data_IF_125156331113
#
_entry.id   IF_125156331113
#
_cell.length_a   1.000
_cell.length_b   1.000
_cell.length_c   1.000
_cell.angle_alpha   90.00
_cell.angle_beta   90.00
_cell.angle_gamma   90.00
#
_symmetry.space_group_name_H-M   'P 1'
#
loop_
_entity.id
_entity.type
_entity.pdbx_description
1 polymer ?
#
# COMPACT_ATOMS: atom_id res chain seq x y z
N UNK A 1 -4.95 -4.62 26.35
CA UNK A 1 -5.67 -3.67 26.05
C UNK A 1 -4.46 -2.51 25.23
N UNK A 2 -3.58 -2.02 25.55
CA UNK A 2 -3.01 -1.04 25.15
C UNK A 2 -2.58 -1.36 23.78
N UNK A 3 -2.38 -2.49 23.34
CA UNK A 3 -1.12 -2.89 21.99
C UNK A 3 -3.08 -3.19 21.01
N UNK A 4 -3.98 -3.61 21.30
CA UNK A 4 -5.37 -3.51 20.49
C UNK A 4 -5.69 -2.47 19.99
N UNK A 5 -5.77 -0.76 21.04
CA UNK A 5 -6.14 0.22 20.69
C UNK A 5 -5.26 0.93 20.09
N UNK A 6 -3.97 0.52 19.55
CA UNK A 6 -2.78 1.31 18.98
C UNK A 6 -3.23 1.78 17.48
N UNK A 7 -3.50 0.30 16.72
CA UNK A 7 -3.75 0.72 15.55
C UNK A 7 -5.04 1.74 15.29
N UNK A 8 -6.01 2.16 16.07
CA UNK A 8 -7.12 3.31 15.99
C UNK A 8 -6.44 4.14 16.31
N UNK A 9 -5.50 4.48 17.36
CA UNK A 9 -4.84 6.07 17.36
C UNK A 9 -4.19 6.15 16.28
N UNK A 10 -3.51 5.60 15.38
CA UNK A 10 -2.46 5.76 14.65
C UNK A 10 -3.22 6.44 13.19
N UNK A 11 -2.98 7.57 12.56
CA UNK A 11 -3.08 7.68 11.57
C UNK A 11 -2.88 7.58 10.23
N UNK A 12 -1.89 6.01 10.34
CA UNK A 12 -1.89 5.27 9.24
C UNK A 12 -2.76 4.65 9.02
N UNK A 13 -3.66 3.78 9.85
CA UNK A 13 -4.76 3.26 9.71
C UNK A 13 -5.31 3.88 8.99
N UNK A 14 -6.12 4.94 8.94
CA UNK A 14 -6.69 5.80 8.32
C UNK A 14 -6.00 6.56 7.02
N UNK A 15 -4.96 6.56 6.55
CA UNK A 15 -4.55 6.76 5.50
C UNK A 15 -4.41 5.84 4.57
N UNK A 16 -4.29 4.23 5.37
CA UNK A 16 -4.25 3.28 4.34
C UNK A 16 -5.98 3.10 4.29
N UNK A 17 -6.69 3.09 4.87
CA UNK A 17 -8.32 3.10 4.76
C UNK A 17 -8.86 3.96 3.80
N UNK A 18 -8.49 5.19 3.45
CA UNK A 18 -8.07 6.36 2.31
C UNK A 18 -8.09 5.80 1.33
N UNK A 19 -6.93 5.59 0.78
CA UNK A 19 -6.17 4.87 -0.11
C UNK A 19 -7.13 3.94 -1.12
N UNK A 20 -7.62 2.65 0.18
CA UNK A 20 -8.21 2.36 -0.25
C UNK A 20 -9.98 2.40 -0.54
N UNK A 21 -10.54 3.17 -0.10
CA UNK A 21 -11.88 4.03 -0.39
C UNK A 21 -11.80 5.07 -1.97
N UNK A 22 -10.31 6.04 -2.31
CA UNK A 22 -10.29 6.87 -3.59
C UNK A 22 -11.01 6.00 -4.57
N UNK A 23 -10.21 4.90 -5.46
CA UNK A 23 -10.69 3.98 -6.09
C UNK A 23 -12.06 3.96 -6.69
N UNK A 24 -12.65 3.75 -5.28
CA UNK A 24 -14.33 3.03 -5.05
C UNK A 24 -15.27 4.78 -5.26
N UNK A 25 -14.95 5.45 -5.11
CA UNK A 25 -15.48 7.13 -5.71
C UNK A 25 -15.80 6.96 -7.31
N UNK A 26 -14.73 6.81 -8.15
CA UNK A 26 -14.90 6.48 -9.43
C UNK A 26 -15.74 5.19 -9.36
N UNK A 27 -16.31 4.25 -8.94
CA UNK A 27 -16.94 3.18 -9.06
C UNK A 27 -18.32 3.56 -8.66
N UNK A 28 -17.75 4.26 -7.59
CA UNK A 28 -19.77 5.29 -7.26
C UNK A 28 -20.25 5.40 -7.81
N UNK A 29 -19.76 6.70 -8.48
CA UNK A 29 -20.18 7.43 -9.62
C UNK A 29 -20.58 6.55 -10.74
N UNK A 30 -20.24 5.88 -11.53
CA UNK A 30 -20.01 4.81 -12.14
C UNK A 30 -21.67 4.06 -12.08
N UNK A 31 -21.64 3.56 -10.70
CA UNK A 31 -23.22 2.99 -10.54
C UNK A 31 -24.22 3.98 -10.64
N UNK A 32 -24.18 5.46 -10.58
CA UNK A 32 -25.37 5.86 -10.77
C UNK A 32 -25.78 6.47 -12.31
N UNK A 33 -24.49 5.93 -13.10
CA UNK A 33 -24.89 5.77 -14.67
C UNK A 33 -25.43 4.63 -15.16
N UNK A 34 -24.63 3.74 -14.91
CA UNK A 34 -24.89 2.20 -15.40
C UNK A 34 -24.19 1.22 -13.98
N UNK A 35 -25.94 0.67 -13.61
CA UNK A 35 -25.43 -0.34 -12.54
C UNK A 35 -25.63 -1.59 -12.31
N UNK A 36 -25.96 -2.10 -13.86
CA UNK A 36 -25.10 -2.83 -14.79
C UNK A 36 -24.04 -3.39 -14.76
N UNK A 37 -23.13 -2.82 -14.91
CA UNK A 37 -22.10 -2.81 -15.72
C UNK A 37 -20.87 -1.88 -14.79
N UNK A 38 -20.77 -2.48 -13.58
CA UNK A 38 -20.05 -2.61 -12.34
C UNK A 38 -18.71 -2.88 -12.72
N UNK A 39 -18.55 -3.28 -13.48
CA UNK A 39 -16.89 -3.84 -13.84
C UNK A 39 -16.26 -3.21 -14.84
N UNK A 40 -17.06 -1.97 -15.39
CA UNK A 40 -16.61 -1.59 -16.44
C UNK A 40 -15.58 -0.78 -16.21
N UNK A 41 -15.67 0.41 -15.30
CA UNK A 41 -14.05 0.72 -13.98
C UNK A 41 -12.98 -0.04 -14.04
N UNK A 42 -13.48 -1.29 -13.77
CA UNK A 42 -12.17 -2.43 -13.53
C UNK A 42 -11.52 -2.60 -14.81
N UNK A 43 -12.38 -2.61 -15.99
CA UNK A 43 -11.87 -2.88 -17.32
C UNK A 43 -10.97 -1.79 -17.92
N UNK A 44 -10.97 -0.59 -17.71
CA UNK A 44 -10.78 1.12 -17.89
C UNK A 44 -9.36 1.13 -17.44
N UNK A 45 -9.60 0.47 -16.36
CA UNK A 45 -8.11 0.73 -15.46
C UNK A 45 -6.85 -0.55 -15.94
N UNK A 46 -6.97 -1.52 -17.06
CA UNK A 46 -6.16 -2.32 -17.67
C UNK A 46 -5.55 -1.03 -18.53
N UNK A 47 -5.75 -0.42 -19.47
CA UNK A 47 -4.99 0.01 -20.27
C UNK A 47 -4.08 1.45 -20.13
N UNK A 48 -5.35 2.14 -18.92
CA UNK A 48 -4.62 3.04 -18.47
C UNK A 48 -3.40 2.34 -17.20
N UNK A 49 -3.65 1.44 -16.43
CA UNK A 49 -2.47 0.85 -15.78
C UNK A 49 -0.86 -0.04 -16.82
N UNK A 50 -1.28 0.36 -18.11
CA UNK A 50 -0.15 0.24 -19.28
C UNK A 50 0.73 1.46 -19.23
N UNK A 51 0.07 2.90 -18.97
CA UNK A 51 0.69 4.04 -19.36
C UNK A 51 2.01 3.61 -18.18
N UNK A 52 2.99 4.39 -18.38
CA UNK A 52 4.21 4.54 -17.70
C UNK A 52 4.05 5.42 -16.66
N UNK A 53 3.55 6.52 -16.53
CA UNK A 53 3.04 7.45 -15.70
C UNK A 53 2.16 7.28 -14.57
N UNK A 54 1.63 6.15 -14.76
CA UNK A 54 0.50 5.99 -13.76
C UNK A 54 1.70 5.09 -12.49
N UNK A 55 2.38 4.68 -12.74
CA UNK A 55 3.41 3.89 -12.34
C UNK A 55 4.28 5.22 -11.25
N UNK A 56 4.82 5.98 -11.61
CA UNK A 56 4.68 7.20 -10.66
C UNK A 56 3.96 7.78 -10.17
N UNK A 57 2.52 7.84 -9.97
CA UNK A 57 1.32 8.78 -9.53
C UNK A 57 1.36 7.52 -8.53
N UNK A 58 1.09 6.23 -8.92
CA UNK A 58 0.55 5.06 -7.69
C UNK A 58 2.03 4.91 -6.67
N UNK A 59 2.66 5.20 -6.91
CA UNK A 59 4.13 5.09 -6.13
C UNK A 59 4.44 6.26 -4.88
N UNK A 60 3.74 7.17 -5.75
CA UNK A 60 3.98 8.70 -4.93
C UNK A 60 2.62 8.48 -3.49
N UNK A 61 1.12 8.06 -4.25
CA UNK A 61 -0.14 7.54 -3.64
C UNK A 61 0.44 6.45 -2.58
N UNK A 62 1.06 5.60 -2.72
CA UNK A 62 1.24 4.55 -1.84
C UNK A 62 2.30 4.97 -1.01
N UNK A 63 3.66 6.09 -1.39
CA UNK A 63 4.29 6.28 -0.25
C UNK A 63 3.64 7.34 0.89
N UNK A 64 3.04 8.32 0.15
CA UNK A 64 2.20 9.44 1.31
C UNK A 64 1.08 8.56 1.92
N UNK A 65 0.45 7.45 1.73
CA UNK A 65 -0.58 6.95 2.24
C UNK A 65 -0.74 5.23 2.93
N UNK A 66 0.21 4.48 2.28
CA UNK A 66 0.26 3.30 2.98
C UNK A 66 1.85 3.29 3.92
N UNK A 67 2.72 4.25 3.84
CA UNK A 67 3.68 4.68 4.66
C UNK A 67 4.36 5.82 4.99
N UNK A 68 3.12 6.90 5.90
CA UNK A 68 3.79 8.07 6.02
C UNK A 68 5.20 7.83 6.96
N UNK A 69 5.84 8.78 6.72
CA UNK A 69 7.22 9.37 7.06
C UNK A 69 8.41 7.94 7.12
N UNK A 70 8.38 7.15 6.41
CA UNK A 70 9.52 6.13 5.94
C UNK A 70 9.84 6.40 4.58
N UNK A 71 11.33 7.01 5.26
CA UNK A 71 12.05 7.46 3.88
C UNK A 71 13.18 6.74 3.24
N UNK A 72 12.34 5.46 2.80
CA UNK A 72 12.87 4.60 2.54
C UNK A 72 12.66 4.18 0.98
N UNK A 73 13.97 4.09 0.47
CA UNK A 73 13.65 3.29 -1.33
C UNK A 73 12.66 2.39 -1.46
N UNK A 74 12.10 1.81 -0.87
CA UNK A 74 10.61 0.91 -0.83
C UNK A 74 9.85 0.81 -1.79
N UNK A 75 10.03 1.96 -2.59
CA UNK A 75 8.67 2.17 -3.38
C UNK A 75 9.73 3.26 -4.88
N UNK A 76 9.44 2.77 -6.01
CA UNK A 76 10.13 3.26 -7.12
C UNK A 76 9.38 3.99 -8.01
N UNK A 77 9.89 5.40 -7.84
CA UNK A 77 8.95 6.63 -8.55
C UNK A 77 9.48 6.46 -10.23
N UNK A 78 10.23 5.55 -10.44
CA UNK A 78 10.33 5.49 -11.75
C UNK A 78 9.52 5.49 -12.60
N UNK A 79 9.39 5.78 -13.83
CA UNK A 79 8.37 5.64 -15.11
C UNK A 79 8.70 3.68 -15.14
N UNK A 80 7.90 3.28 -15.87
CA UNK A 80 7.64 1.73 -16.05
C UNK A 80 9.00 1.44 -17.31
N UNK A 81 10.07 0.76 -17.39
CA UNK A 81 10.69 1.18 -18.68
C UNK A 81 10.84 -0.79 -19.09
N UNK A 82 10.01 -1.64 -18.45
CA UNK A 82 9.87 -2.60 -19.43
C UNK A 82 8.35 -2.94 -19.03
N UNK A 83 7.84 -4.06 -20.20
CA UNK A 83 6.53 -4.33 -20.55
C UNK A 83 5.94 -5.19 -18.85
N UNK A 84 6.83 -6.41 -18.59
CA UNK A 84 6.58 -6.49 -17.13
C UNK A 84 6.46 -5.44 -15.88
N UNK A 85 7.27 -4.23 -16.10
CA UNK A 85 6.49 -3.54 -15.04
C UNK A 85 5.06 -2.82 -15.40
N UNK A 86 4.96 -2.66 -16.38
CA UNK A 86 3.66 -2.27 -16.67
C UNK A 86 2.52 -3.16 -16.57
N UNK A 87 2.62 -4.58 -16.59
CA UNK A 87 1.86 -6.01 -16.11
C UNK A 87 1.70 -5.47 -14.93
N UNK A 88 3.46 -5.86 -13.83
CA UNK A 88 2.69 -5.65 -12.64
C UNK A 88 1.76 -4.33 -11.90
N UNK A 89 2.20 -2.84 -12.64
CA UNK A 89 0.98 -2.14 -12.39
C UNK A 89 -0.47 -2.19 -12.53
N UNK A 90 -0.15 -2.45 -13.64
CA UNK A 90 -2.11 -3.07 -14.20
C UNK A 90 -2.30 -4.57 -12.64
N UNK A 91 -1.55 -4.96 -12.71
CA UNK A 91 -1.97 -6.30 -11.30
C UNK A 91 -2.38 -5.12 -10.31
N UNK A 92 -1.26 -4.47 -10.12
CA UNK A 92 -1.33 -3.92 -8.95
C UNK A 92 -2.72 -3.46 -9.00
N UNK A 93 -3.10 -2.24 -9.89
CA UNK A 93 -4.26 -1.41 -9.84
C UNK A 93 -5.96 -2.45 -9.57
N UNK A 94 -5.71 -4.12 -10.26
CA UNK A 94 -6.66 -4.84 -10.13
C UNK A 94 -6.92 -5.23 -8.94
N UNK A 95 -5.35 -5.35 -7.97
CA UNK A 95 -5.78 -6.12 -6.41
C UNK A 95 -6.16 -5.16 -5.66
N UNK A 96 -5.65 -3.39 -6.03
CA UNK A 96 -6.31 -2.30 -5.25
C UNK A 96 -7.46 -2.36 -6.01
N UNK A 97 -8.17 -2.49 -6.41
CA UNK A 97 -9.26 -2.31 -7.06
C UNK A 97 -10.97 -3.25 -6.36
N UNK A 98 -10.07 -4.81 -6.20
CA UNK A 98 -10.36 -5.82 -5.45
C UNK A 98 -10.41 -5.47 -4.07
N UNK A 99 -9.34 -5.18 -3.65
CA UNK A 99 -9.33 -4.65 -1.91
C UNK A 99 -9.91 -3.18 -1.70
N UNK A 100 -10.65 -1.96 -2.21
CA UNK A 100 -11.16 -1.12 -2.20
C UNK A 100 -12.46 -1.42 -2.14
N UNK A 101 -13.10 -2.48 -3.31
CA UNK A 101 -14.19 -2.95 -2.67
C UNK A 101 -14.63 -3.81 -1.93
N UNK A 102 -13.79 -4.53 -0.75
CA UNK A 102 -13.56 -5.47 0.18
C UNK A 102 -13.59 -4.41 1.38
N UNK A 103 -13.18 -3.19 1.12
CA UNK A 103 -13.11 -2.64 2.42
C UNK A 103 -14.67 -1.65 2.71
N UNK A 104 -14.90 -1.56 0.98
CA UNK A 104 -16.63 -0.59 0.99
C UNK A 104 -17.72 -1.80 1.83
N UNK A 105 -17.37 -2.73 0.77
CA UNK A 105 -18.73 -3.59 1.51
C UNK A 105 -18.27 -3.91 2.57
N UNK A 106 -16.96 -4.27 3.58
CA UNK A 106 -17.04 -4.48 5.34
C UNK A 106 -17.81 -3.16 5.79
N UNK A 107 -17.51 -1.98 5.38
CA UNK A 107 -17.12 -0.81 6.18
C UNK A 107 -18.52 -0.24 5.94
N UNK A 108 -19.54 -0.59 5.18
CA UNK A 108 -21.31 -0.07 5.00
C UNK A 108 -21.91 -1.75 5.76
N UNK A 109 -21.18 -2.82 5.27
CA UNK A 109 -22.77 -3.77 5.64
C UNK A 109 -22.51 -4.81 7.39
N UNK A 110 -21.26 -3.97 8.01
CA UNK A 110 -20.84 -4.55 9.34
C UNK A 110 -21.59 -3.02 10.30
N UNK A 111 -21.40 -2.04 9.80
CA UNK A 111 -22.00 -1.24 10.86
C UNK A 111 -23.45 -1.28 10.84
N UNK A 112 -24.27 -1.60 9.32
CA UNK A 112 -25.68 -2.08 8.85
C UNK A 112 -25.89 -3.10 10.22
N UNK A 113 -25.16 -4.52 10.17
CA UNK A 113 -25.65 -5.77 10.52
C UNK A 113 -25.25 -5.19 12.19
N UNK A 114 -24.54 -4.68 12.56
CA UNK A 114 -24.53 -3.88 14.11
C UNK A 114 -25.80 -3.26 14.65
N UNK A 115 -26.47 -2.24 13.95
CA UNK A 115 -27.27 -1.72 13.93
C UNK A 115 -28.73 -2.76 13.88
N UNK A 116 -29.10 -3.65 12.77
CA UNK A 116 -29.69 -3.94 12.90
C UNK A 116 -30.19 -5.10 13.97
N UNK A 117 -28.96 -5.68 14.36
CA UNK A 117 -29.06 -6.58 15.65
C UNK A 117 -29.30 -6.17 16.66
N UNK A 118 -29.07 -4.51 16.95
CA UNK A 118 -29.60 -3.81 18.18
C UNK A 118 -31.23 -3.54 17.96
N UNK A 119 -31.49 -3.10 16.51
CA UNK A 119 -32.93 -3.04 16.45
C UNK A 119 -33.83 -4.38 16.68
N UNK A 120 -33.00 -5.46 16.38
CA UNK A 120 -33.68 -6.66 16.67
C UNK A 120 -34.37 -7.25 18.15
N UNK A 121 -33.04 -6.59 18.79
CA UNK A 121 -33.45 -7.11 20.30
C UNK A 121 -33.72 -6.19 20.90
N UNK A 122 -34.37 -5.08 20.23
CA UNK A 122 -35.51 -3.99 20.92
C UNK A 122 -36.89 -4.41 20.44
N UNK A 123 -36.83 -5.69 19.70
CA UNK A 123 -38.06 -6.27 19.47
C UNK A 123 -38.65 -5.36 17.67
N UNK A 124 -37.85 -4.86 17.16
CA UNK A 124 -38.15 -4.17 15.71
C UNK A 124 -38.01 -5.43 14.79
N UNK A 125 -38.90 -5.21 13.26
CA UNK A 125 -38.72 -6.12 12.46
C UNK A 125 -37.32 -5.50 11.43
N UNK A 126 -36.26 -6.34 11.33
CA UNK A 126 -35.50 -6.02 10.47
C UNK A 126 -35.29 -7.12 9.08
N UNK A 127 -34.93 -6.54 8.26
CA UNK A 127 -34.75 -6.77 6.84
C UNK A 127 -33.65 -8.09 6.30
N UNK A 128 -33.30 -8.24 7.45
CA UNK A 128 -32.44 -9.43 7.18
C UNK A 128 -32.77 -10.61 6.94
N UNK A 129 -32.19 -11.54 6.12
CA UNK A 129 -32.94 -12.29 5.64
C UNK A 129 -32.88 -13.67 6.68
N UNK A 130 -31.42 -13.86 7.15
CA UNK A 130 -31.23 -14.71 8.21
C UNK A 130 -32.26 -14.54 9.70
N UNK A 131 -32.54 -13.43 10.08
CA UNK A 131 -33.41 -12.74 11.04
C UNK A 131 -34.81 -12.71 10.95
N UNK A 132 -35.07 -12.69 9.41
CA UNK A 132 -36.36 -12.56 9.16
C UNK A 132 -37.45 -13.22 10.05
N UNK A 133 -37.25 -14.40 10.08
CA UNK A 133 -38.16 -15.45 10.70
C UNK A 133 -37.60 -15.54 11.98
N UNK A 134 -36.51 -15.14 12.99
CA UNK A 134 -36.35 -15.38 14.36
C UNK A 134 -36.72 -14.51 14.91
N UNK A 135 -37.43 -15.35 16.27
CA UNK A 135 -38.02 -14.27 17.12
C UNK A 135 -37.19 -13.48 17.56
N UNK A 136 -37.60 -12.18 17.81
CA UNK A 136 -36.76 -10.96 18.90
C UNK A 136 -36.60 -11.41 20.47
N UNK A 137 -34.80 -11.22 20.21
CA UNK A 137 -34.37 -11.53 21.55
C UNK A 137 -33.00 -10.30 21.70
N UNK A 138 -33.16 -10.63 23.63
CA UNK A 138 -32.00 -9.60 24.05
C UNK A 138 -30.95 -10.03 23.58
N UNK A 139 -30.50 -11.54 23.33
CA UNK A 139 -28.91 -12.13 23.09
C UNK A 139 -28.78 -11.65 22.10
N UNK A 140 -29.51 -10.97 20.85
CA UNK A 140 -28.56 -10.57 19.76
C UNK A 140 -28.35 -9.28 20.23
N UNK A 141 -28.70 -8.53 20.78
CA UNK A 141 -27.30 -7.16 21.98
C UNK A 141 -26.14 -7.15 21.96
N UNK A 142 -26.05 -8.63 22.30
CA UNK A 142 -24.64 -9.14 22.80
C UNK A 142 -24.10 -9.57 21.45
N UNK A 143 -24.52 -9.97 20.66
CA UNK A 143 -23.40 -9.76 19.11
C UNK A 143 -23.33 -8.85 18.57
N UNK A 144 -23.93 -8.29 18.88
CA UNK A 144 -24.24 -6.61 17.88
C UNK A 144 -22.47 -5.79 18.14
N UNK A 145 -21.87 -5.99 19.27
CA UNK A 145 -20.22 -6.11 19.10
C UNK A 145 -19.42 -6.65 18.44
N UNK A 146 -20.15 -7.76 17.81
CA UNK A 146 -19.16 -8.34 16.88
C UNK A 146 -18.45 -8.36 15.58
N UNK A 147 -19.65 -7.70 14.44
CA UNK A 147 -19.60 -6.84 13.19
C UNK A 147 -18.62 -5.67 14.06
N UNK A 148 -18.56 -5.04 14.83
CA UNK A 148 -17.74 -3.57 15.02
C UNK A 148 -16.20 -4.21 15.05
N UNK A 149 -16.35 -5.26 15.47
CA UNK A 149 -14.65 -6.12 16.20
C UNK A 149 -14.52 -6.98 15.21
N UNK A 150 -15.36 -6.96 14.24
CA UNK A 150 -14.60 -7.43 12.94
C UNK A 150 -14.22 -6.54 11.70
N UNK A 151 -15.25 -5.03 11.90
CA UNK A 151 -14.78 -4.32 11.13
C UNK A 151 -13.34 -3.73 11.25
N UNK A 152 -13.02 -3.28 12.58
CA UNK A 152 -11.89 -3.07 13.22
C UNK A 152 -10.70 -4.14 12.60
N UNK A 153 -11.12 -5.40 13.02
CA UNK A 153 -9.64 -6.21 12.10
C UNK A 153 -9.73 -6.35 10.37
N UNK A 154 -10.95 -6.52 10.08
CA UNK A 154 -11.06 -5.90 8.51
C UNK A 154 -10.24 -4.71 8.10
N UNK A 155 -10.21 -3.15 8.65
CA UNK A 155 -9.72 -2.42 8.85
C UNK A 155 -8.10 -2.49 8.56
N UNK A 156 -7.66 -3.07 9.50
CA UNK A 156 -6.51 -3.20 9.95
C UNK A 156 -5.76 -4.24 8.89
N UNK A 157 -6.46 -5.82 8.91
CA UNK A 157 -5.79 -6.20 8.14
C UNK A 157 -5.63 -6.07 6.87
N UNK A 158 -7.01 -5.58 6.03
CA UNK A 158 -6.94 -5.01 4.77
C UNK A 158 -5.72 -3.90 4.83
N UNK A 159 -5.71 -3.01 5.25
CA UNK A 159 -4.53 -1.83 5.17
C UNK A 159 -3.33 -2.73 5.24
N UNK A 160 -3.27 -3.49 6.18
CA UNK A 160 -1.71 -4.27 5.89
C UNK A 160 -1.52 -5.46 4.62
N UNK A 161 -2.54 -6.15 4.02
CA UNK A 161 -2.58 -6.66 2.91
C UNK A 161 -2.11 -5.39 1.68
N UNK A 162 -2.85 -4.46 1.42
CA UNK A 162 -2.46 -3.46 0.60
C UNK A 162 -1.32 -2.78 0.95
N UNK A 163 -0.80 -2.69 1.77
CA UNK A 163 0.96 -2.37 2.39
C UNK A 163 1.69 -3.46 1.70
N UNK A 164 1.43 -4.73 1.73
CA UNK A 164 2.42 -6.08 1.47
C UNK A 164 2.22 -5.83 -0.21
N UNK A 165 0.79 -5.55 -0.48
CA UNK A 165 0.96 -6.01 -1.72
C UNK A 165 1.52 -4.91 -2.67
N UNK A 166 1.91 -3.72 -2.20
CA UNK A 166 2.36 -2.14 -2.38
C UNK A 166 3.35 -2.91 -2.92
N UNK A 167 4.16 -3.10 -1.93
CA UNK A 167 5.42 -3.28 -1.78
C UNK A 167 6.00 -4.65 -2.29
N UNK A 168 5.33 -5.80 -2.78
CA UNK A 168 5.53 -6.75 -3.99
C UNK A 168 5.23 -5.84 -5.05
N UNK A 169 4.23 -5.31 -5.48
CA UNK A 169 4.07 -5.04 -7.07
C UNK A 169 4.71 -3.93 -7.68
N UNK A 170 4.61 -2.70 -6.90
CA UNK A 170 5.82 -1.46 -6.34
C UNK A 170 6.90 -1.17 -5.99
N UNK A 171 7.40 -2.24 -5.73
CA UNK A 171 8.47 -2.36 -4.70
C UNK A 171 9.33 -2.48 -6.19
N UNK A 172 11.18 -1.90 -6.12
CA UNK A 172 11.71 -2.01 -7.38
C UNK A 172 11.95 -3.06 -8.13
N UNK A 173 12.04 -3.38 -9.52
CA UNK A 173 12.08 -4.57 -10.64
C UNK A 173 13.83 -5.11 -10.03
N UNK A 174 13.67 -6.10 -10.32
CA UNK A 174 15.23 -6.44 -10.45
C UNK A 174 16.33 -5.82 -11.17
N UNK A 175 15.56 -5.45 -12.48
CA UNK A 175 16.84 -4.54 -13.39
C UNK A 175 17.04 -3.08 -12.56
N UNK A 176 16.47 -2.43 -11.62
CA UNK A 176 16.39 -0.99 -10.72
C UNK A 176 17.60 -1.85 -10.00
N UNK A 177 17.08 -2.82 -9.02
CA UNK A 177 18.27 -3.62 -7.87
C UNK A 177 19.59 -3.85 -8.71
N UNK A 178 19.83 -3.94 -9.61
CA UNK A 178 20.85 -4.48 -10.27
C UNK A 178 21.76 -3.09 -10.72
N UNK A 179 20.92 -2.25 -11.02
CA UNK A 179 21.49 -0.95 -11.70
C UNK A 179 22.19 -0.13 -10.28
N UNK A 180 21.12 0.11 -9.49
CA UNK A 180 21.70 0.44 -8.46
C UNK A 180 22.91 -0.68 -7.11
N UNK A 181 23.04 -1.58 -7.65
CA UNK A 181 24.59 -2.59 -7.20
C UNK A 181 25.43 -2.26 -7.90
N UNK A 182 25.03 -1.97 -9.36
CA UNK A 182 26.34 -1.52 -10.49
C UNK A 182 26.60 -0.65 -9.77
N UNK A 183 25.83 0.72 -9.38
CA UNK A 183 26.51 2.13 -9.11
C UNK A 183 27.28 2.17 -7.79
N UNK A 184 26.81 1.21 -6.87
CA UNK A 184 27.34 1.03 -5.73
C UNK A 184 28.63 0.51 -6.06
N UNK A 185 28.80 -0.28 -6.70
CA UNK A 185 30.21 -0.92 -7.05
C UNK A 185 30.81 0.06 -7.87
N UNK A 186 30.55 0.19 -8.31
CA UNK A 186 31.26 1.80 -9.10
C UNK A 186 32.32 2.68 -8.59
N UNK A 187 30.74 3.39 -7.22
CA UNK A 187 31.59 4.10 -6.20
C UNK A 187 32.73 3.70 -5.50
N UNK A 188 32.33 2.21 -5.18
CA UNK A 188 33.75 1.36 -4.44
C UNK A 188 35.51 1.71 -5.05
N UNK A 189 34.71 1.18 -6.67
CA UNK A 189 36.22 1.03 -7.16
C UNK A 189 36.34 2.90 -7.88
N UNK A 190 35.65 3.68 -7.58
CA UNK A 190 36.25 4.88 -7.49
C UNK A 190 37.10 5.54 -6.01
N UNK A 191 36.15 5.10 -4.90
CA UNK A 191 37.03 5.09 -3.88
C UNK A 191 38.32 4.57 -3.52
N UNK A 192 38.52 3.39 -4.60
CA UNK A 192 39.58 2.38 -4.01
C UNK A 192 40.57 2.78 -4.85
N UNK A 193 40.37 3.87 -5.87
CA UNK A 193 41.25 4.18 -7.11
C UNK A 193 41.72 5.27 -6.13
N UNK A 194 41.38 6.16 -5.75
CA UNK A 194 41.39 7.63 -5.21
C UNK A 194 42.17 7.00 -3.87
N UNK A 195 41.96 6.05 -3.37
CA UNK A 195 42.94 5.53 -2.37
C UNK A 195 44.37 5.23 -2.87
N UNK A 196 44.79 4.74 -3.87
CA UNK A 196 45.64 4.22 -3.83
C UNK A 196 46.41 5.67 -4.88
N UNK A 197 45.62 6.27 -5.83
CA UNK A 197 46.05 7.53 -6.06
C UNK A 197 47.00 8.36 -5.25
N UNK A 198 46.07 8.23 -4.10
CA UNK A 198 46.85 9.28 -2.52
C UNK A 198 47.47 8.51 -2.05
N UNK A 199 47.63 6.98 -1.89
CA UNK A 199 48.80 6.43 -1.50
C UNK A 199 50.34 6.94 -2.13
N UNK A 200 50.15 6.35 -3.59
CA UNK A 200 51.49 6.66 -4.50
C UNK A 200 51.97 8.25 -4.24
N UNK A 201 50.86 9.10 -4.25
CA UNK A 201 51.48 10.69 -4.31
C UNK A 201 52.56 10.86 -2.42
N UNK A 202 51.48 10.40 -1.63
CA UNK A 202 52.16 10.24 -0.71
C UNK A 202 53.49 9.29 -0.34
N UNK A 203 53.95 8.09 -0.84
CA UNK A 203 54.89 7.73 -0.96
C UNK A 203 55.54 8.32 -1.83
N UNK A 204 55.92 8.77 -2.85
CA UNK A 204 56.37 10.08 -2.92
C UNK A 204 57.25 10.77 -2.90
N UNK A 205 55.94 11.66 -2.38
CA UNK A 205 56.75 12.81 -1.45
C UNK A 205 57.26 12.65 -0.35
N UNK A 206 57.29 11.17 0.75
CA UNK A 206 57.90 10.83 1.54
C UNK A 206 59.03 10.40 0.94
N UNK A 207 59.71 10.10 0.26
CA UNK A 207 60.60 10.16 -0.74
C UNK A 207 61.45 10.85 -1.03
N UNK A 208 60.94 11.96 -1.80
CA UNK A 208 61.89 13.51 -2.03
C UNK A 208 62.30 13.50 -0.79
N UNK A 209 61.62 13.31 0.09
CA UNK A 209 61.42 14.11 1.16
C UNK A 209 63.14 13.59 2.10
N UNK A 210 63.01 12.08 2.21
CA UNK A 210 64.12 10.99 2.18
C UNK A 210 65.09 11.54 2.09
N UNK A 211 65.16 11.64 0.56
CA UNK A 211 66.34 12.15 0.06
C UNK A 211 67.15 13.24 -0.15
N UNK A 212 65.92 14.35 0.27
CA UNK A 212 66.08 15.67 0.51
C UNK A 212 67.02 16.27 2.00
N UNK A 213 66.65 15.29 3.02
CA UNK A 213 67.31 15.33 3.95
C UNK A 213 68.60 14.89 4.15
N UNK A 214 68.72 13.85 3.18
CA UNK A 214 70.07 12.89 3.12
C UNK A 214 71.15 13.64 2.52
N UNK A 215 70.74 15.04 1.63
CA UNK A 215 71.60 15.52 0.44
C UNK A 215 71.84 16.73 1.63
#
# INVERSE_FOLDING_TARGET
>A
MVRLLRPLCRGTTYTRLLHLWVPMLVVSVWMFIDERSMWVPAAVLVPVGLVPAVRTGEGVQARLLLMPGIDDSSFSVAPSAHWRDRLRTVVWLQVRMLLGALTTGVCVWLPVLAVELVRHALGHRVDLPFLRDAAPHWAYALLAPLPLLALYGAVVGLGAVATAAARALLGPSAAERLSALEERTEQLLERTRIARELHDSIGHALTVAVVQAGA
#
